data_IF_552389060618
#
_entry.id   IF_552389060618
#
_cell.length_a   1.000
_cell.length_b   1.000
_cell.length_c   1.000
_cell.angle_alpha   90.00
_cell.angle_beta   90.00
_cell.angle_gamma   90.00
#
_symmetry.space_group_name_H-M   'P 1'
#
loop_
_entity.id
_entity.type
_entity.pdbx_description
1 polymer ?
#
# COMPACT_ATOMS: atom_id res chain seq x y z
N UNK A 1 23.90 31.34 7.66
CA UNK A 1 23.10 30.41 8.25
C UNK A 1 22.05 29.37 6.73
N UNK A 2 22.44 28.41 6.44
CA UNK A 2 22.32 27.08 5.17
C UNK A 2 20.90 26.73 6.29
N UNK A 3 19.42 26.85 5.45
CA UNK A 3 18.75 26.31 5.77
C UNK A 3 19.07 24.68 5.41
N UNK A 4 18.58 23.63 6.99
CA UNK A 4 18.98 22.21 6.41
C UNK A 4 17.50 21.88 5.59
N UNK A 5 17.62 21.77 3.79
CA UNK A 5 16.03 21.52 3.45
C UNK A 5 16.51 19.43 3.15
N UNK A 6 17.25 18.90 4.11
CA UNK A 6 17.66 17.43 3.71
C UNK A 6 16.28 16.12 4.58
N UNK A 7 15.40 16.34 4.49
CA UNK A 7 14.53 15.82 5.69
C UNK A 7 13.15 15.62 5.10
N UNK A 8 13.04 16.42 4.18
CA UNK A 8 11.58 16.46 3.36
C UNK A 8 11.21 14.86 2.27
N UNK A 9 12.17 14.54 1.74
CA UNK A 9 11.76 13.67 0.68
C UNK A 9 11.22 11.97 0.74
N UNK A 10 11.54 11.66 2.52
CA UNK A 10 11.04 10.75 3.35
C UNK A 10 9.92 10.40 3.96
N UNK A 11 9.76 12.17 4.83
CA UNK A 11 8.54 11.54 5.23
C UNK A 11 7.11 12.09 4.25
N UNK A 12 7.84 12.85 2.16
CA UNK A 12 6.91 12.84 1.05
C UNK A 12 6.28 11.38 1.29
N UNK A 13 7.26 10.50 1.08
CA UNK A 13 7.39 8.94 0.54
C UNK A 13 6.59 8.45 1.44
N UNK A 14 6.83 8.50 2.78
CA UNK A 14 5.95 7.89 3.87
C UNK A 14 4.52 8.05 3.82
N UNK A 15 4.43 9.64 3.21
CA UNK A 15 2.85 9.97 3.56
C UNK A 15 2.46 9.45 1.62
N UNK A 16 3.12 9.50 1.17
CA UNK A 16 2.68 9.25 -0.23
C UNK A 16 2.18 7.40 -0.16
N UNK A 17 2.70 6.48 0.43
CA UNK A 17 2.42 4.90 0.44
C UNK A 17 1.17 5.24 1.47
N UNK A 18 1.18 5.45 2.60
CA UNK A 18 -0.17 6.02 3.13
C UNK A 18 -1.29 6.15 2.21
N UNK A 19 -1.11 7.19 1.34
CA UNK A 19 -2.76 7.64 0.63
C UNK A 19 -2.55 6.69 -0.37
N UNK A 20 -1.73 6.18 -1.23
CA UNK A 20 -1.94 5.20 -1.68
C UNK A 20 -2.83 4.12 -1.54
N UNK A 21 -2.08 3.03 -0.12
CA UNK A 21 -2.90 1.91 0.52
C UNK A 21 -4.39 2.63 0.86
N UNK A 22 -4.34 3.70 1.45
CA UNK A 22 -5.92 4.42 1.28
C UNK A 22 -7.12 3.80 -0.26
N UNK A 23 -6.54 4.46 -1.37
CA UNK A 23 -6.88 4.34 -2.48
C UNK A 23 -6.89 3.42 -3.04
N UNK A 24 -6.15 2.52 -2.45
CA UNK A 24 -5.83 0.93 -3.19
C UNK A 24 -7.23 0.09 -2.20
N UNK A 25 -7.42 0.69 -1.22
CA UNK A 25 -8.15 -0.27 0.43
C UNK A 25 -9.63 0.12 -0.11
N UNK A 26 -9.73 1.64 -0.64
CA UNK A 26 -11.13 2.20 -1.39
C UNK A 26 -11.34 0.79 -2.61
N UNK A 27 -10.55 0.73 -3.20
CA UNK A 27 -10.93 0.21 -4.20
C UNK A 27 -11.13 -1.61 -4.42
N UNK A 28 -10.45 -2.28 -3.82
CA UNK A 28 -10.65 -3.46 -2.81
C UNK A 28 -11.89 -3.70 -2.67
N UNK A 29 -12.54 -2.36 -1.70
CA UNK A 29 -14.22 -2.17 -1.56
C UNK A 29 -14.81 -2.05 -2.14
N UNK A 30 -14.89 -1.23 -3.53
CA UNK A 30 -15.59 -1.52 -4.56
C UNK A 30 -15.74 -2.76 -5.25
N UNK A 31 -14.72 -3.52 -5.54
CA UNK A 31 -14.72 -4.44 -5.79
C UNK A 31 -15.34 -5.68 -5.18
N UNK A 32 -15.24 -5.78 -3.82
CA UNK A 32 -16.47 -6.82 -3.04
C UNK A 32 -17.49 -6.33 -3.12
N UNK A 33 -18.01 -5.13 -3.22
CA UNK A 33 -19.43 -4.27 -3.70
C UNK A 33 -19.94 -5.11 -5.08
N UNK A 34 -19.23 -5.31 -6.23
CA UNK A 34 -19.36 -6.02 -7.28
C UNK A 34 -19.53 -7.01 -8.01
N UNK A 35 -18.58 -7.54 -6.49
CA UNK A 35 -18.21 -9.02 -6.98
C UNK A 35 -18.59 -10.06 -5.45
N UNK A 36 -19.04 -9.65 -4.59
CA UNK A 36 -19.17 -10.11 -3.04
C UNK A 36 -18.14 -10.09 -2.35
N UNK A 37 -17.02 -10.47 -3.07
CA UNK A 37 -15.51 -11.00 -2.21
C UNK A 37 -14.48 -9.95 -2.63
N UNK A 38 -13.51 -10.05 -1.82
CA UNK A 38 -12.61 -9.40 -2.15
C UNK A 38 -11.52 -10.43 -3.24
N UNK A 39 -10.94 -9.84 -3.82
CA UNK A 39 -9.74 -10.52 -4.57
C UNK A 39 -9.33 -11.71 -3.70
N UNK A 40 -8.65 -13.01 -4.42
CA UNK A 40 -7.85 -13.97 -3.48
C UNK A 40 -6.29 -13.33 -3.55
N UNK A 41 -5.26 -13.89 -2.67
CA UNK A 41 -4.03 -13.58 -3.19
C UNK A 41 -3.25 -14.00 -4.04
N UNK A 42 -3.67 -14.90 -4.70
CA UNK A 42 -3.31 -15.04 -6.09
C UNK A 42 -3.54 -14.39 -6.80
N UNK A 43 -4.91 -14.11 -6.89
CA UNK A 43 -5.08 -12.90 -8.12
C UNK A 43 -4.66 -11.49 -7.72
N UNK A 44 -4.64 -11.09 -6.68
CA UNK A 44 -4.10 -9.94 -5.74
C UNK A 44 -4.38 -8.50 -6.54
N UNK A 45 -3.38 -7.73 -6.38
CA UNK A 45 -3.83 -6.32 -7.03
C UNK A 45 -4.34 -6.01 -8.18
N UNK A 46 -3.73 -7.18 -9.43
CA UNK A 46 -4.04 -7.34 -10.41
C UNK A 46 -5.23 -7.74 -11.43
N UNK A 47 -6.29 -7.89 -10.03
CA UNK A 47 -7.75 -8.23 -10.27
C UNK A 47 -8.42 -6.76 -10.20
N UNK A 48 -7.49 -5.52 -10.37
CA UNK A 48 -8.02 -4.27 -9.94
C UNK A 48 -7.22 -3.66 -10.95
N UNK A 49 -7.23 -3.98 -12.07
CA UNK A 49 -6.63 -3.20 -13.18
C UNK A 49 -7.36 -3.40 -14.25
N UNK A 50 -7.85 -2.06 -14.83
CA UNK A 50 -8.37 -1.96 -15.67
C UNK A 50 -9.83 -1.68 -15.52
N UNK A 51 -10.65 -2.26 -14.18
CA UNK A 51 -11.54 -1.35 -13.86
C UNK A 51 -11.92 -0.53 -12.55
N UNK A 52 -10.95 -0.77 -11.63
CA UNK A 52 -11.10 -0.19 -10.57
C UNK A 52 -9.94 1.01 -10.71
N UNK A 53 -8.66 0.55 -10.92
CA UNK A 53 -7.03 1.07 -10.97
C UNK A 53 -6.76 1.11 -12.30
N UNK A 54 -5.98 1.99 -12.98
CA UNK A 54 -5.46 2.44 -14.21
C UNK A 54 -4.83 1.22 -14.58
N UNK A 55 -3.60 0.96 -13.92
CA UNK A 55 -2.45 0.41 -13.07
C UNK A 55 -2.05 -0.47 -12.01
N UNK A 56 -1.32 -1.49 -12.07
CA UNK A 56 -0.51 -2.12 -10.72
C UNK A 56 -0.07 -0.57 -9.98
N UNK A 57 -0.28 -0.39 -9.15
CA UNK A 57 0.44 0.41 -8.25
C UNK A 57 1.95 0.14 -7.27
N UNK A 58 2.25 0.61 -7.61
CA UNK A 58 4.09 0.81 -6.72
C UNK A 58 4.35 1.42 -5.48
N UNK A 59 4.97 1.43 -4.76
CA UNK A 59 4.68 1.86 -3.49
C UNK A 59 6.33 2.92 -3.68
N UNK A 60 6.33 3.84 -2.73
CA UNK A 60 7.07 4.87 -3.08
C UNK A 60 8.73 4.53 -3.59
N UNK A 61 9.19 3.37 -3.01
CA UNK A 61 10.62 3.01 -3.17
C UNK A 61 10.70 2.10 -4.29
N UNK A 62 9.59 1.58 -5.16
CA UNK A 62 9.25 1.44 -6.75
C UNK A 62 8.74 -0.71 -6.16
N UNK A 63 8.66 -0.78 -5.55
CA UNK A 63 8.01 -2.15 -5.02
C UNK A 63 6.88 -2.74 -5.17
N UNK A 64 6.19 -3.45 -5.25
CA UNK A 64 4.90 -3.77 -5.30
C UNK A 64 4.40 -4.01 -3.55
N UNK A 65 3.36 -3.04 -3.97
CA UNK A 65 2.35 -3.36 -2.35
C UNK A 65 1.84 -5.14 -2.00
N UNK A 66 1.98 -5.10 -0.99
CA UNK A 66 1.77 -6.60 -0.43
C UNK A 66 0.54 -6.72 -0.41
N UNK A 67 -0.05 -7.71 -0.90
CA UNK A 67 -1.79 -7.36 -0.38
C UNK A 67 -1.93 -9.43 -0.08
N UNK A 68 -3.34 -9.71 0.74
CA UNK A 68 -3.15 -10.91 1.38
C UNK A 68 -4.78 -10.85 1.81
N UNK A 69 -5.62 -11.67 1.26
CA UNK A 69 -7.13 -11.91 1.41
C UNK A 69 -6.76 -13.23 1.92
N UNK A 70 -7.92 -14.04 2.44
CA UNK A 70 -8.50 -13.54 3.94
C UNK A 70 -7.04 -12.81 4.97
N UNK A 71 -7.26 -11.83 5.15
CA UNK A 71 -6.31 -10.93 5.91
C UNK A 71 -5.98 -11.22 7.66
N UNK A 72 -5.31 -11.40 7.95
CA UNK A 72 -4.17 -11.97 9.40
C UNK A 72 -4.97 -10.98 9.96
N UNK A 73 -4.63 -9.36 9.95
CA UNK A 73 -5.36 -8.53 10.70
C UNK A 73 -6.90 -7.62 10.49
N UNK A 74 -7.53 -8.84 9.13
CA UNK A 74 -8.57 -7.87 9.06
C UNK A 74 -9.41 -9.20 7.65
N UNK A 75 -10.33 -8.29 7.03
CA UNK A 75 -11.14 -8.87 5.69
C UNK A 75 -9.63 -8.98 4.89
N UNK A 76 -8.36 -7.72 4.46
CA UNK A 76 -7.86 -8.02 3.89
C UNK A 76 -6.70 -7.25 4.71
N UNK A 77 -5.37 -7.59 4.29
CA UNK A 77 -4.22 -7.08 4.52
C UNK A 77 -3.41 -6.18 3.42
N UNK A 78 -2.84 -5.39 3.23
CA UNK A 78 -2.38 -4.29 2.32
C UNK A 78 -1.30 -3.47 3.25
N UNK A 79 -0.33 -3.85 2.50
CA UNK A 79 1.04 -3.40 3.25
C UNK A 79 2.19 -2.83 2.27
N UNK A 80 3.12 -2.10 2.83
CA UNK A 80 4.60 -1.60 2.37
C UNK A 80 5.61 -1.66 3.61
N UNK A 81 7.07 -2.60 3.24
CA UNK A 81 8.52 -3.17 4.10
C UNK A 81 8.83 -1.23 4.05
N UNK A 82 8.25 -0.35 4.03
CA UNK A 82 8.88 0.77 3.89
C UNK A 82 10.14 0.76 2.44
N UNK A 83 11.44 1.78 2.77
CA UNK A 83 12.72 1.63 1.98
C UNK A 83 13.48 0.39 2.10
N UNK A 84 13.54 -0.15 3.50
CA UNK A 84 14.19 -1.30 3.66
C UNK A 84 13.99 -2.81 2.87
N UNK A 85 12.62 -2.70 2.60
CA UNK A 85 11.47 -3.92 2.54
C UNK A 85 11.94 -5.20 3.27
N UNK A 86 11.74 -4.75 4.80
CA UNK A 86 12.09 -5.59 5.98
C UNK A 86 10.91 -5.15 6.64
N UNK A 87 10.00 -5.99 7.52
CA UNK A 87 9.01 -6.00 8.57
C UNK A 87 10.31 -5.14 9.74
N UNK A 88 9.58 -4.08 9.82
CA UNK A 88 9.58 -2.96 11.19
C UNK A 88 10.36 -1.42 10.75
N UNK A 89 11.75 -1.25 11.37
CA UNK A 89 12.10 -0.37 10.50
C UNK A 89 11.78 1.00 11.21
N UNK A 90 12.68 2.07 11.22
CA UNK A 90 12.47 4.05 11.71
C UNK A 90 12.28 4.41 10.72
N UNK A 91 11.65 5.78 10.17
CA UNK A 91 11.93 6.49 9.76
C UNK A 91 11.26 6.10 8.38
N UNK A 92 12.12 6.51 7.21
CA UNK A 92 11.64 5.82 5.70
C UNK A 92 11.34 4.13 5.97
N UNK A 93 12.24 3.55 6.54
CA UNK A 93 11.47 2.12 6.77
C UNK A 93 10.14 1.17 7.21
N UNK A 94 9.98 2.66 8.16
CA UNK A 94 8.56 1.77 8.76
C UNK A 94 7.63 1.47 7.96
N UNK A 95 7.38 0.27 8.41
CA UNK A 95 6.34 -0.36 7.86
C UNK A 95 4.98 0.79 7.57
N UNK A 96 4.26 0.49 6.23
CA UNK A 96 3.19 0.75 6.13
C UNK A 96 1.81 0.50 5.80
N UNK A 97 0.69 0.53 6.45
CA UNK A 97 -0.20 -0.75 6.32
C UNK A 97 -2.11 -0.32 6.49
N UNK A 98 -2.65 -1.11 6.28
CA UNK A 98 -3.95 -0.59 6.34
C UNK A 98 -5.26 -1.19 7.71
N UNK A 99 -4.16 -1.56 8.37
CA UNK A 99 -4.76 -1.97 9.84
C UNK A 99 -4.34 -1.17 11.08
N UNK A 100 -2.94 -0.52 11.37
CA UNK A 100 -3.05 0.81 12.03
C UNK A 100 -2.88 2.42 11.34
#
# INVERSE_FOLDING_TARGET
IMPKIMDKPGQARLQKAKHDIQTISSSLNLYRLDKFSYPSTDEGLDALIGTYLDRKPKDPWGREYYYLSPGQQGAFDLYSYGADGRVGGNDENTDVNNWE
#
